data_IF_764829506226
#
_entry.id   IF_764829506226
#
_cell.length_a   1.000
_cell.length_b   1.000
_cell.length_c   1.000
_cell.angle_alpha   90.00
_cell.angle_beta   90.00
_cell.angle_gamma   90.00
#
_symmetry.space_group_name_H-M   'P 1'
#
loop_
_entity.id
_entity.type
_entity.pdbx_description
1 polymer ?
#
# COMPACT_ATOMS: atom_id res chain seq x y z
N UNK A 1 3.05 5.06 51.94
CA UNK A 1 1.59 5.07 50.77
C UNK A 1 1.83 6.32 49.21
N UNK A 2 2.35 6.04 48.48
CA UNK A 2 2.01 6.83 47.43
C UNK A 2 1.04 6.17 46.28
N UNK A 3 0.29 7.37 45.92
CA UNK A 3 -0.71 7.41 45.18
C UNK A 3 -0.83 7.47 43.99
N UNK A 4 0.07 6.57 43.19
CA UNK A 4 -0.24 6.94 41.82
C UNK A 4 -1.20 7.21 40.95
N UNK A 5 -0.82 8.58 40.30
CA UNK A 5 -1.55 8.81 39.75
C UNK A 5 -2.34 7.91 38.14
N UNK A 6 -3.73 7.61 37.96
CA UNK A 6 -4.04 6.64 37.09
C UNK A 6 -3.31 7.56 35.31
N UNK A 7 -2.66 6.83 34.83
CA UNK A 7 -2.37 6.81 33.57
C UNK A 7 -3.93 6.93 32.25
N UNK A 8 -4.43 8.29 32.42
CA UNK A 8 -5.76 8.36 32.05
C UNK A 8 -5.24 8.25 30.13
N UNK A 9 -5.58 6.92 29.54
CA UNK A 9 -5.29 6.42 28.37
C UNK A 9 -6.43 7.12 27.62
N UNK A 10 -5.89 8.36 26.66
CA UNK A 10 -6.77 9.05 25.98
C UNK A 10 -6.93 8.21 24.84
N UNK A 11 -7.04 6.97 24.79
CA UNK A 11 -7.69 6.39 23.41
C UNK A 11 -8.60 6.24 22.79
N UNK A 12 -9.97 7.01 23.27
CA UNK A 12 -10.95 6.89 22.54
C UNK A 12 -11.18 7.79 21.25
N UNK A 13 -10.61 8.90 20.67
CA UNK A 13 -10.23 9.65 19.78
C UNK A 13 -9.74 8.67 18.67
N UNK A 14 -8.52 8.24 18.82
CA UNK A 14 -8.12 7.48 17.53
C UNK A 14 -9.35 6.10 17.31
N UNK A 15 -9.65 5.28 17.91
CA UNK A 15 -10.52 4.43 17.31
C UNK A 15 -11.85 4.94 16.71
N UNK A 16 -12.19 6.27 17.26
CA UNK A 16 -13.49 7.06 16.57
C UNK A 16 -12.78 7.33 14.96
N UNK A 17 -11.95 7.45 14.68
CA UNK A 17 -11.16 7.73 13.11
C UNK A 17 -11.33 6.70 12.37
N UNK A 18 -10.95 5.17 12.75
CA UNK A 18 -11.51 4.22 11.95
C UNK A 18 -12.73 3.88 11.88
N UNK A 19 -13.94 4.14 13.11
CA UNK A 19 -15.36 4.06 12.67
C UNK A 19 -15.82 5.13 11.85
N UNK A 20 -15.41 6.60 11.29
CA UNK A 20 -15.69 6.94 10.40
C UNK A 20 -15.90 6.65 9.38
N UNK A 21 -17.19 5.94 8.64
CA UNK A 21 -17.68 5.86 7.51
C UNK A 21 -16.50 6.57 6.58
N UNK A 22 -15.92 5.89 5.67
CA UNK A 22 -15.18 6.66 4.05
C UNK A 22 -16.08 7.11 4.36
N UNK A 23 -15.96 8.46 4.03
CA UNK A 23 -17.04 9.54 3.97
C UNK A 23 -17.24 9.30 2.37
N UNK A 24 -18.79 8.89 2.31
CA UNK A 24 -19.22 8.84 0.76
C UNK A 24 -19.30 9.80 0.42
N UNK A 25 -18.26 10.42 -0.23
CA UNK A 25 -18.02 11.79 -1.00
C UNK A 25 -19.19 11.00 -2.30
N UNK A 26 -20.54 11.16 -2.22
CA UNK A 26 -21.45 11.60 -3.13
C UNK A 26 -20.63 12.64 -4.20
N UNK A 27 -19.83 12.70 -4.64
CA UNK A 27 -19.12 13.39 -5.53
C UNK A 27 -19.98 12.90 -6.47
N UNK A 28 -20.29 13.31 -7.75
CA UNK A 28 -21.18 12.86 -8.74
C UNK A 28 -19.80 12.62 -9.47
N UNK A 29 -19.71 10.66 -9.93
CA UNK A 29 -18.45 10.64 -10.32
C UNK A 29 -18.45 10.34 -11.42
N UNK A 30 -17.63 11.39 -12.15
CA UNK A 30 -17.31 11.90 -13.32
C UNK A 30 -17.67 10.62 -14.71
N UNK A 31 -17.65 10.74 -16.00
CA UNK A 31 -17.83 9.66 -16.48
C UNK A 31 -16.22 8.60 -16.49
N UNK A 32 -15.13 9.36 -16.46
CA UNK A 32 -14.40 8.51 -16.09
C UNK A 32 -14.04 7.35 -15.17
N UNK A 33 -14.50 7.85 -13.73
CA UNK A 33 -14.02 7.01 -12.95
C UNK A 33 -15.68 6.37 -13.06
N UNK A 34 -16.53 6.18 -13.41
CA UNK A 34 -17.81 4.99 -14.12
C UNK A 34 -16.92 4.36 -15.23
N UNK A 35 -16.70 5.22 -16.13
CA UNK A 35 -15.88 3.76 -17.30
C UNK A 35 -15.05 3.13 -16.64
N UNK A 36 -13.90 3.49 -15.05
CA UNK A 36 -12.75 2.64 -14.94
C UNK A 36 -13.17 1.71 -14.00
N UNK A 37 -14.50 1.98 -13.56
CA UNK A 37 -15.35 0.84 -12.63
C UNK A 37 -15.49 -0.10 -13.73
N UNK A 38 -16.01 0.38 -14.18
CA UNK A 38 -16.74 -1.09 -15.87
C UNK A 38 -15.76 -1.63 -16.38
N UNK A 39 -14.57 -1.03 -16.95
CA UNK A 39 -13.01 -1.19 -17.15
C UNK A 39 -12.73 -2.52 -16.24
N UNK A 40 -12.30 -2.16 -14.96
CA UNK A 40 -11.77 -2.90 -13.97
C UNK A 40 -12.75 -4.19 -14.06
N UNK A 41 -13.98 -4.36 -14.37
CA UNK A 41 -14.61 -5.24 -14.09
C UNK A 41 -15.11 -6.40 -14.98
N UNK A 42 -14.14 -5.88 -16.22
CA UNK A 42 -13.91 -6.43 -17.16
C UNK A 42 -14.81 -6.26 -18.20
N UNK A 43 -16.18 -5.14 -18.30
CA UNK A 43 -16.91 -4.98 -19.00
C UNK A 43 -16.90 -3.90 -20.27
N UNK A 44 -16.00 -4.30 -20.98
CA UNK A 44 -15.69 -3.01 -21.95
C UNK A 44 -16.68 -2.55 -22.79
N UNK A 45 -17.25 -3.44 -23.00
CA UNK A 45 -19.05 -2.57 -23.47
C UNK A 45 -19.84 -1.75 -23.29
N UNK A 46 -20.08 -2.03 -21.65
CA UNK A 46 -20.44 -0.77 -20.65
C UNK A 46 -19.52 0.38 -20.34
N UNK A 47 -18.31 -0.04 -20.41
CA UNK A 47 -17.29 1.09 -20.27
C UNK A 47 -16.72 1.97 -21.75
N UNK A 48 -16.96 1.39 -22.86
CA UNK A 48 -16.89 2.01 -24.05
C UNK A 48 -17.42 3.11 -23.85
N UNK A 49 -19.08 3.39 -23.77
CA UNK A 49 -20.02 4.97 -24.03
C UNK A 49 -19.48 5.51 -23.02
N UNK A 50 -19.16 5.37 -21.27
CA UNK A 50 -18.78 5.90 -20.72
C UNK A 50 -17.11 6.99 -20.62
N UNK A 51 -16.67 5.94 -21.39
CA UNK A 51 -15.23 6.87 -21.87
C UNK A 51 -15.44 7.75 -23.20
N UNK A 52 -15.97 7.46 -24.31
CA UNK A 52 -16.43 8.30 -24.95
C UNK A 52 -17.07 9.69 -24.58
N UNK A 53 -17.89 9.40 -23.63
CA UNK A 53 -18.78 10.75 -22.57
C UNK A 53 -17.44 11.45 -21.88
N UNK A 54 -16.70 10.71 -21.37
CA UNK A 54 -15.24 11.50 -20.62
C UNK A 54 -14.34 12.19 -21.36
N UNK A 55 -14.51 11.47 -22.82
CA UNK A 55 -13.81 12.40 -23.75
C UNK A 55 -14.33 13.92 -24.05
N UNK A 56 -14.94 13.96 -23.62
CA UNK A 56 -16.11 15.38 -24.13
C UNK A 56 -16.01 16.56 -23.01
N UNK A 57 -15.46 15.98 -22.03
CA UNK A 57 -15.72 16.29 -20.66
C UNK A 57 -13.91 16.85 -19.95
N UNK A 58 -13.30 16.15 -21.21
CA UNK A 58 -11.68 16.37 -20.83
C UNK A 58 -11.11 17.77 -22.32
N UNK A 59 -10.50 18.75 -21.84
CA UNK A 59 -9.84 19.33 -22.21
C UNK A 59 -8.22 19.20 -22.83
N UNK A 60 -7.48 18.33 -21.53
CA UNK A 60 -6.29 18.32 -21.41
C UNK A 60 -5.64 16.93 -22.22
N UNK A 61 -4.62 17.63 -23.48
CA UNK A 61 -4.16 16.25 -24.33
C UNK A 61 -3.63 15.27 -23.77
N UNK A 62 -3.12 15.37 -22.69
CA UNK A 62 -2.29 14.03 -21.48
C UNK A 62 -3.57 12.77 -21.55
N UNK A 63 -4.88 13.91 -20.60
CA UNK A 63 -5.66 12.79 -19.72
C UNK A 63 -6.18 12.10 -21.29
N UNK A 64 -6.68 13.15 -22.38
CA UNK A 64 -6.83 12.35 -23.88
C UNK A 64 -6.64 11.06 -24.39
N UNK A 65 -5.57 11.24 -24.10
CA UNK A 65 -4.26 10.35 -24.42
C UNK A 65 -4.51 9.04 -23.16
N UNK A 66 -4.53 9.19 -22.55
CA UNK A 66 -4.65 7.91 -21.66
C UNK A 66 -5.95 7.54 -21.50
N UNK A 67 -7.55 8.45 -22.34
CA UNK A 67 -8.98 7.96 -22.17
C UNK A 67 -8.66 7.19 -23.58
N UNK A 68 -8.27 7.47 -24.69
CA UNK A 68 -8.32 6.69 -25.58
C UNK A 68 -6.81 5.36 -25.39
N UNK A 69 -6.23 5.37 -24.52
CA UNK A 69 -5.33 4.06 -24.33
C UNK A 69 -6.09 3.19 -23.78
N UNK A 70 -7.39 3.53 -22.94
CA UNK A 70 -8.87 2.81 -22.68
C UNK A 70 -9.79 1.86 -23.30
N UNK A 71 -10.08 2.94 -24.19
CA UNK A 71 -10.56 2.54 -25.06
C UNK A 71 -9.91 1.49 -26.35
N UNK A 72 -8.92 2.25 -26.60
CA UNK A 72 -8.01 1.05 -27.31
C UNK A 72 -8.01 0.19 -27.08
N UNK A 73 -7.91 -0.65 -25.79
CA UNK A 73 -7.85 -2.07 -25.03
C UNK A 73 -9.31 -2.13 -25.29
N UNK A 74 -10.33 -1.51 -24.75
CA UNK A 74 -11.59 -2.09 -24.54
C UNK A 74 -12.22 -2.35 -25.76
N UNK A 75 -12.01 -1.78 -27.06
CA UNK A 75 -12.35 -1.94 -28.26
C UNK A 75 -11.15 -3.59 -29.14
N UNK A 76 -10.04 -3.50 -28.50
CA UNK A 76 -9.04 -4.57 -28.74
C UNK A 76 -9.86 -6.16 -27.92
N UNK A 77 -9.97 -5.61 -27.41
CA UNK A 77 -10.69 -7.02 -26.05
C UNK A 77 -12.43 -7.21 -26.88
N UNK A 78 -12.81 -6.48 -27.09
CA UNK A 78 -13.95 -6.81 -27.98
C UNK A 78 -14.34 -7.14 -29.20
N UNK A 79 -12.89 -7.26 -29.42
CA UNK A 79 -12.53 -7.75 -31.45
C UNK A 79 -12.91 -6.37 -31.90
N UNK A 80 -13.47 -5.23 -31.89
CA UNK A 80 -13.68 -4.31 -32.60
C UNK A 80 -12.33 -3.72 -33.32
N UNK A 81 -12.08 -4.84 -34.46
CA UNK A 81 -10.69 -3.97 -34.60
C UNK A 81 -10.39 -3.16 -35.51
N UNK A 82 -11.77 -2.20 -36.04
CA UNK A 82 -12.03 -1.38 -37.06
C UNK A 82 -11.88 0.09 -35.96
N UNK A 83 -12.76 0.39 -34.40
CA UNK A 83 -12.94 1.28 -33.66
C UNK A 83 -11.48 1.62 -33.38
N UNK A 84 -11.15 0.00 -32.91
CA UNK A 84 -9.56 -0.03 -31.98
C UNK A 84 -8.37 0.84 -32.86
N UNK A 85 -8.14 0.32 -34.41
CA UNK A 85 -7.49 1.21 -35.20
C UNK A 85 -7.57 2.59 -35.40
N UNK A 86 -9.04 2.90 -35.44
CA UNK A 86 -9.22 4.98 -35.28
C UNK A 86 -8.68 5.24 -34.29
N UNK A 87 -8.68 4.67 -33.22
CA UNK A 87 -8.60 5.08 -31.48
C UNK A 87 -7.29 5.11 -31.31
N UNK A 88 -6.26 4.03 -31.80
CA UNK A 88 -4.71 4.20 -31.64
C UNK A 88 -4.33 5.14 -32.78
N UNK A 89 -4.95 5.36 -33.90
CA UNK A 89 -4.29 6.35 -34.70
C UNK A 89 -4.52 7.85 -33.98
N UNK A 90 -5.54 8.00 -33.30
CA UNK A 90 -5.72 9.16 -32.75
C UNK A 90 -4.75 9.54 -31.71
N UNK A 91 -4.18 8.09 -30.79
CA UNK A 91 -3.04 8.41 -29.61
C UNK A 91 -1.75 8.99 -30.67
N UNK A 92 -1.42 8.18 -31.69
CA UNK A 92 -0.55 8.09 -32.48
C UNK A 92 -0.26 9.86 -32.67
N UNK A 93 -1.22 10.59 -34.05
CA UNK A 93 -1.63 12.01 -33.59
C UNK A 93 -1.35 12.32 -33.05
N UNK A 94 -1.40 12.20 -31.99
CA UNK A 94 -0.90 13.42 -30.56
C UNK A 94 0.18 13.22 -30.24
N UNK A 95 0.40 11.54 -29.93
CA UNK A 95 1.81 11.46 -29.94
C UNK A 95 2.49 9.80 -30.12
N UNK A 96 3.51 10.29 -31.36
CA UNK A 96 3.93 9.55 -32.27
C UNK A 96 5.06 8.57 -31.22
N UNK A 97 5.20 8.62 -30.23
CA UNK A 97 6.10 7.62 -29.11
C UNK A 97 5.55 7.45 -28.33
N UNK A 98 4.41 7.07 -28.32
CA UNK A 98 3.56 6.88 -27.28
C UNK A 98 2.87 5.04 -27.08
N UNK A 99 3.50 4.40 -26.62
CA UNK A 99 3.51 3.03 -25.63
C UNK A 99 2.75 2.80 -24.96
N UNK A 100 2.14 1.03 -25.23
CA UNK A 100 1.55 1.07 -23.72
C UNK A 100 2.29 -0.36 -22.93
N UNK A 101 2.60 0.41 -21.84
CA UNK A 101 2.94 -0.60 -20.56
C UNK A 101 2.41 -1.65 -20.71
N UNK A 102 3.53 -2.91 -20.24
CA UNK A 102 3.34 -4.31 -20.48
C UNK A 102 2.63 -4.68 -19.15
N UNK A 103 2.52 -4.12 -18.16
CA UNK A 103 1.77 -4.15 -16.65
C UNK A 103 0.22 -4.06 -16.72
N UNK A 104 0.30 -3.35 -17.78
CA UNK A 104 -1.54 -2.56 -17.69
C UNK A 104 -2.21 -3.09 -18.93
N UNK A 105 -1.70 -3.64 -20.01
CA UNK A 105 -2.16 -3.85 -21.23
C UNK A 105 -1.92 -5.65 -22.06
N UNK A 106 -2.96 -6.11 -22.43
CA UNK A 106 -2.45 -7.60 -22.51
C UNK A 106 -1.32 -7.34 -23.64
N UNK A 107 -0.82 -8.77 -24.07
CA UNK A 107 0.11 -9.09 -25.03
C UNK A 107 -0.58 -8.64 -26.73
N UNK A 108 -2.25 -9.12 -26.36
CA UNK A 108 -2.43 -8.53 -28.01
C UNK A 108 -3.23 -7.53 -28.06
N UNK A 109 -3.20 -6.59 -27.22
CA UNK A 109 -3.39 -4.94 -27.33
C UNK A 109 -2.35 -4.57 -27.57
N UNK A 110 -0.62 -4.70 -27.24
CA UNK A 110 0.33 -4.18 -27.67
C UNK A 110 0.73 -4.45 -28.58
N UNK A 111 0.76 -6.17 -29.37
CA UNK A 111 0.40 -6.81 -30.34
C UNK A 111 -0.16 -5.53 -31.76
N UNK A 112 -1.48 -5.23 -31.61
CA UNK A 112 -2.19 -4.60 -32.48
C UNK A 112 -1.94 -3.55 -32.16
N UNK A 113 -1.39 -2.57 -31.12
CA UNK A 113 -0.90 -1.07 -31.35
C UNK A 113 0.13 -0.71 -32.01
N UNK A 114 1.43 -1.78 -32.17
CA UNK A 114 2.67 -1.47 -32.30
C UNK A 114 2.42 -2.06 -34.36
N UNK A 115 1.56 -3.34 -34.86
CA UNK A 115 1.17 -3.01 -35.85
C UNK A 115 0.54 -2.26 -36.39
N UNK A 116 -0.19 -0.99 -35.49
CA UNK A 116 -0.75 -0.01 -36.29
C UNK A 116 0.15 0.92 -36.21
N UNK A 117 1.05 1.05 -35.35
CA UNK A 117 2.24 2.19 -35.38
C UNK A 117 2.95 2.04 -36.73
N UNK A 118 3.49 0.80 -37.07
CA UNK A 118 4.00 0.60 -38.10
C UNK A 118 3.61 0.67 -39.52
N UNK A 119 2.15 0.78 -39.79
CA UNK A 119 1.72 1.06 -40.65
C UNK A 119 1.39 2.46 -41.09
N UNK A 120 0.78 3.06 -39.98
CA UNK A 120 1.08 4.97 -39.49
C UNK A 120 2.43 4.94 -40.35
N UNK A 121 3.91 4.32 -39.41
CA UNK A 121 4.96 5.25 -40.02
C UNK A 121 5.26 5.56 -41.37
N UNK A 122 4.95 4.07 -42.36
CA UNK A 122 5.29 4.01 -43.79
C UNK A 122 4.04 4.69 -44.44
N UNK A 123 2.82 4.87 -43.80
CA UNK A 123 1.87 5.95 -44.44
C UNK A 123 2.78 7.46 -44.88
N UNK A 124 3.03 8.11 -43.50
CA UNK A 124 3.92 8.71 -43.62
C UNK A 124 4.84 9.18 -44.41
N UNK A 125 5.94 7.95 -43.85
CA UNK A 125 7.26 8.33 -45.45
C UNK A 125 6.97 8.37 -46.62
N UNK A 126 6.13 7.07 -47.18
CA UNK A 126 5.19 6.90 -48.20
C UNK A 126 4.85 8.43 -48.89
N UNK A 127 4.32 9.50 -47.90
CA UNK A 127 3.84 10.59 -48.94
C UNK A 127 5.10 11.56 -48.90
N UNK A 128 6.38 11.33 -48.20
CA UNK A 128 7.29 12.16 -48.66
C UNK A 128 8.66 11.45 -49.79
N UNK A 129 8.38 9.95 -49.93
CA UNK A 129 8.91 9.46 -51.02
C UNK A 129 8.52 9.78 -52.65
N UNK A 130 7.52 10.44 -52.74
CA UNK A 130 6.91 11.42 -54.14
C UNK A 130 8.07 11.52 -55.09
N UNK A 131 9.00 12.35 -54.26
CA UNK A 131 9.99 13.20 -54.44
C UNK A 131 11.61 13.13 -54.15
N UNK A 132 11.95 11.13 -54.34
CA UNK A 132 13.41 10.85 -54.68
C UNK A 132 13.55 9.93 -53.75
N UNK A 133 14.54 9.20 -54.59
CA UNK A 133 15.68 7.74 -54.14
C UNK A 133 14.60 6.84 -53.23
N UNK A 134 14.73 5.52 -53.68
CA UNK A 134 15.78 4.63 -54.37
C UNK A 134 16.92 4.32 -53.24
N UNK A 135 16.39 2.93 -52.72
CA UNK A 135 17.44 1.97 -52.31
C UNK A 135 18.38 1.89 -51.26
N UNK A 136 17.65 1.59 -50.45
CA UNK A 136 18.61 0.74 -49.50
C UNK A 136 18.15 -0.62 -49.12
N UNK A 137 18.41 -1.65 -49.25
CA UNK A 137 17.92 -3.14 -48.77
C UNK A 137 19.40 -3.60 -48.27
N UNK A 138 18.91 -3.45 -46.79
CA UNK A 138 19.81 -3.87 -45.71
C UNK A 138 19.35 -4.65 -44.50
N UNK A 139 19.39 -5.77 -44.92
CA UNK A 139 18.91 -6.96 -44.01
C UNK A 139 19.24 -7.34 -42.83
N UNK A 140 19.33 -6.61 -41.69
CA UNK A 140 19.86 -7.20 -40.45
C UNK A 140 19.95 -8.34 -39.88
N UNK A 141 21.11 -9.27 -39.55
CA UNK A 141 21.04 -10.53 -39.50
C UNK A 141 20.83 -10.48 -37.97
N UNK A 142 19.59 -11.80 -37.58
CA UNK A 142 19.83 -11.12 -35.66
C UNK A 142 20.61 -12.74 -35.59
N UNK A 143 21.94 -12.31 -34.71
CA UNK A 143 22.67 -13.15 -33.70
C UNK A 143 21.53 -14.08 -32.54
N UNK A 144 21.62 -15.33 -33.07
CA UNK A 144 20.76 -16.17 -32.29
C UNK A 144 22.02 -16.79 -31.26
N UNK A 145 21.48 -16.08 -29.77
CA UNK A 145 22.47 -16.53 -28.73
C UNK A 145 21.58 -16.27 -27.37
N UNK A 146 21.01 -16.85 -26.85
CA UNK A 146 21.21 -16.73 -25.71
C UNK A 146 20.84 -18.26 -24.89
N UNK A 147 21.61 -18.76 -24.17
CA UNK A 147 22.15 -19.46 -23.46
C UNK A 147 21.29 -19.59 -22.06
N UNK A 148 20.00 -20.34 -22.12
CA UNK A 148 18.94 -20.92 -20.66
C UNK A 148 20.44 -21.61 -19.93
N UNK A 149 21.15 -21.22 -18.67
CA UNK A 149 21.13 -21.44 -17.87
C UNK A 149 20.28 -21.58 -16.48
N UNK A 150 20.20 -22.67 -15.80
CA UNK A 150 19.05 -22.70 -14.96
C UNK A 150 19.97 -21.85 -13.27
N UNK A 151 19.51 -20.61 -12.52
CA UNK A 151 20.27 -21.26 -11.09
C UNK A 151 20.20 -21.72 -10.20
N UNK A 152 20.97 -21.85 -9.72
CA UNK A 152 21.37 -22.82 -8.62
C UNK A 152 20.84 -21.94 -7.50
N UNK A 153 19.99 -22.17 -6.51
CA UNK A 153 18.99 -22.33 -5.49
C UNK A 153 20.27 -22.38 -4.18
N UNK A 154 20.26 -20.67 -3.41
CA UNK A 154 21.10 -21.32 -2.60
C UNK A 154 20.37 -21.98 -1.02
N UNK A 155 21.18 -23.27 -1.10
CA UNK A 155 20.31 -24.20 0.46
C UNK A 155 20.85 -23.26 1.65
N UNK A 156 19.80 -22.78 2.60
CA UNK A 156 20.53 -21.64 3.90
C UNK A 156 19.39 -22.77 4.88
N UNK A 157 20.75 -23.88 5.08
CA UNK A 157 20.33 -24.80 6.39
C UNK A 157 20.09 -23.59 7.70
N UNK A 158 19.25 -23.14 8.20
CA UNK A 158 19.31 -22.15 9.12
C UNK A 158 18.83 -23.01 10.17
N UNK A 159 19.99 -23.69 10.89
CA UNK A 159 20.14 -23.82 12.30
C UNK A 159 19.53 -23.77 13.71
N UNK A 160 18.28 -24.20 13.72
CA UNK A 160 17.37 -23.93 15.22
C UNK A 160 17.83 -24.55 15.87
N UNK A 161 19.75 -24.16 16.40
CA UNK A 161 19.79 -24.72 18.13
C UNK A 161 18.82 -23.95 19.28
N UNK A 162 18.34 -24.67 20.18
CA UNK A 162 17.97 -24.56 21.29
C UNK A 162 17.48 -23.51 22.00
N UNK A 163 16.87 -22.76 22.55
CA UNK A 163 16.50 -21.90 23.38
C UNK A 163 16.38 -22.22 24.86
N UNK A 164 17.53 -22.60 25.17
CA UNK A 164 17.52 -23.10 26.67
C UNK A 164 18.66 -22.07 27.82
N UNK A 165 19.03 -21.06 27.48
CA UNK A 165 19.98 -20.97 28.12
C UNK A 165 20.06 -19.23 28.07
N UNK A 166 18.74 -19.18 28.81
CA UNK A 166 19.09 -17.11 29.10
C UNK A 166 19.35 -16.73 30.32
N UNK A 167 20.26 -16.05 30.86
CA UNK A 167 20.40 -15.29 31.88
C UNK A 167 20.50 -14.42 32.26
N UNK A 168 19.97 -13.92 33.99
CA UNK A 168 18.90 -13.34 34.75
C UNK A 168 18.96 -11.96 33.66
N UNK A 169 17.99 -11.37 33.50
CA UNK A 169 17.67 -9.94 33.36
C UNK A 169 18.57 -8.91 34.43
N UNK A 170 19.31 -8.51 34.04
CA UNK A 170 19.68 -7.28 34.95
C UNK A 170 20.78 -6.18 34.20
N UNK A 171 21.29 -6.67 33.11
CA UNK A 171 21.99 -5.43 32.18
C UNK A 171 21.40 -4.70 31.12
N UNK A 172 21.32 -3.61 30.97
CA UNK A 172 20.45 -2.80 29.56
C UNK A 172 21.30 -3.13 28.93
N UNK A 173 20.83 -4.34 27.86
CA UNK A 173 21.67 -4.26 26.69
C UNK A 173 20.70 -3.57 25.35
N UNK A 174 21.22 -2.95 24.71
CA UNK A 174 20.93 -2.30 24.15
C UNK A 174 19.97 -3.11 22.55
N UNK A 175 19.24 -3.02 22.29
CA UNK A 175 18.68 -3.71 21.41
C UNK A 175 19.09 -2.97 20.07
N UNK A 176 19.42 -4.47 19.13
CA UNK A 176 20.11 -3.94 17.91
C UNK A 176 19.28 -3.08 16.85
N UNK A 177 19.85 -1.90 16.29
CA UNK A 177 19.16 -1.20 15.45
C UNK A 177 17.66 -2.25 14.38
N UNK A 178 18.72 -3.35 13.93
CA UNK A 178 17.64 -4.21 13.34
C UNK A 178 16.56 -4.84 13.53
N UNK A 179 16.43 -5.00 14.82
CA UNK A 179 15.28 -5.68 15.64
C UNK A 179 14.58 -4.67 15.83
N UNK A 180 14.59 -3.44 16.08
CA UNK A 180 13.40 -2.29 16.37
C UNK A 180 12.62 -1.76 15.38
N UNK A 181 13.39 -1.89 13.61
CA UNK A 181 12.66 -1.97 12.14
C UNK A 181 12.21 -3.16 11.64
N UNK A 182 11.60 -3.86 12.93
CA UNK A 182 10.48 -5.22 12.36
C UNK A 182 9.49 -4.91 13.17
N UNK A 183 8.40 -4.95 11.93
CA UNK A 183 6.94 -5.05 11.93
C UNK A 183 6.52 -5.57 13.45
N UNK A 184 5.12 -5.71 13.99
CA UNK A 184 4.03 -6.97 14.23
C UNK A 184 5.07 -6.17 15.88
N UNK A 185 5.33 -5.29 16.46
CA UNK A 185 5.63 -4.50 17.88
C UNK A 185 6.53 -5.63 18.09
N UNK A 186 7.72 -6.22 17.45
CA UNK A 186 8.58 -6.87 17.89
C UNK A 186 10.20 -6.23 18.33
N UNK A 187 9.95 -4.90 18.11
CA UNK A 187 10.94 -4.22 18.74
C UNK A 187 10.79 -3.80 19.94
N UNK A 188 9.34 -3.14 20.24
CA UNK A 188 9.14 -2.83 21.50
C UNK A 188 8.87 -4.10 22.55
N UNK A 189 8.74 -5.35 22.27
CA UNK A 189 8.87 -6.58 22.67
C UNK A 189 10.19 -6.46 23.33
N UNK A 190 11.46 -6.63 22.02
CA UNK A 190 13.14 -6.69 21.98
C UNK A 190 12.86 -5.99 23.49
N UNK A 191 12.88 -4.49 23.48
CA UNK A 191 13.01 -2.91 24.64
C UNK A 191 12.13 -3.74 25.55
N UNK A 192 11.58 -4.80 26.31
CA UNK A 192 10.38 -5.11 27.08
C UNK A 192 9.16 -3.81 27.39
N UNK A 193 8.67 -3.33 26.43
CA UNK A 193 7.52 -2.33 26.22
C UNK A 193 6.06 -3.14 25.98
N UNK A 194 5.94 -4.35 26.73
CA UNK A 194 5.20 -5.44 26.37
C UNK A 194 3.48 -5.08 25.88
N UNK A 195 3.42 -3.93 26.36
CA UNK A 195 1.80 -3.26 26.07
C UNK A 195 1.96 -2.72 24.71
N UNK A 196 3.18 -1.46 24.36
CA UNK A 196 3.04 -1.44 23.19
C UNK A 196 3.03 -2.81 21.82
N UNK A 197 4.09 -3.14 22.10
CA UNK A 197 4.25 -4.50 21.55
C UNK A 197 2.97 -5.49 21.21
N UNK A 198 2.08 -5.70 22.03
CA UNK A 198 0.88 -6.41 22.05
C UNK A 198 -0.24 -5.69 21.27
N UNK A 199 -0.14 -4.35 21.13
CA UNK A 199 -1.02 -3.46 20.43
C UNK A 199 -0.51 -3.62 19.35
N UNK A 200 0.54 -3.27 18.53
CA UNK A 200 1.05 -3.41 16.90
C UNK A 200 0.84 -4.84 16.75
N UNK A 201 1.52 -5.95 17.02
CA UNK A 201 1.06 -7.17 16.72
C UNK A 201 -0.48 -7.43 16.46
N UNK A 202 -1.50 -6.86 17.75
CA UNK A 202 -2.74 -7.66 17.22
C UNK A 202 -3.22 -6.21 16.25
N UNK A 203 -3.12 -5.19 16.27
CA UNK A 203 -3.51 -4.26 15.19
C UNK A 203 -3.32 -4.77 13.46
N UNK A 204 -1.76 -5.15 13.67
CA UNK A 204 -1.27 -5.33 12.48
C UNK A 204 -1.58 -6.90 11.84
N UNK A 205 -1.58 -7.63 12.83
CA UNK A 205 -2.19 -8.77 12.25
C UNK A 205 -3.61 -8.76 12.34
N UNK A 206 -4.23 -8.31 12.64
CA UNK A 206 -6.18 -8.01 12.23
C UNK A 206 -6.24 -7.45 10.75
N UNK A 207 -5.37 -6.31 11.24
CA UNK A 207 -5.64 -5.33 9.41
C UNK A 207 -5.03 -6.13 8.45
N UNK A 208 -3.73 -6.97 8.28
CA UNK A 208 -3.25 -7.78 7.33
C UNK A 208 -4.22 -8.88 7.12
N UNK A 209 -5.00 -9.32 8.56
CA UNK A 209 -5.50 -10.57 8.43
C UNK A 209 -7.02 -10.43 7.54
N UNK A 210 -7.60 -9.46 7.56
CA UNK A 210 -8.77 -8.62 7.18
C UNK A 210 -8.35 -8.56 5.50
N UNK A 211 -7.26 -7.62 5.45
CA UNK A 211 -7.09 -7.75 3.70
C UNK A 211 -6.95 -8.47 3.02
N UNK A 212 -5.97 -10.00 3.74
CA UNK A 212 -6.41 -10.93 3.06
C UNK A 212 -7.62 -12.11 3.04
N UNK A 213 -8.01 -11.65 4.19
CA UNK A 213 -9.71 -12.41 4.16
C UNK A 213 -10.64 -11.62 2.85
N UNK A 214 -10.53 -10.37 2.98
CA UNK A 214 -11.67 -9.56 2.03
C UNK A 214 -11.16 -9.84 0.56
N UNK A 215 -9.80 -10.04 0.06
CA UNK A 215 -9.22 -10.28 -1.41
C UNK A 215 -9.58 -11.79 -1.59
N UNK A 216 -9.55 -12.89 -0.78
CA UNK A 216 -9.94 -14.46 -1.13
C UNK A 216 -11.45 -14.38 -1.12
N UNK A 217 -12.02 -13.55 -0.28
CA UNK A 217 -13.79 -13.65 -0.27
C UNK A 217 -14.19 -12.62 -1.39
N UNK A 218 -13.27 -11.34 -1.42
CA UNK A 218 -13.75 -11.10 -3.19
C UNK A 218 -13.68 -11.47 -4.40
N UNK A 219 -12.84 -12.70 -4.65
CA UNK A 219 -12.28 -13.66 -5.44
C UNK A 219 -13.04 -14.35 -5.80
N UNK A 220 -13.59 -15.22 -4.39
CA UNK A 220 -14.38 -16.17 -4.74
C UNK A 220 -15.69 -15.65 -5.01
N UNK A 221 -16.28 -14.24 -5.43
CA UNK A 221 -17.22 -13.92 -6.02
C UNK A 221 -17.37 -14.00 -7.48
N UNK A 222 -16.37 -14.18 -8.17
CA UNK A 222 -16.13 -14.94 -9.38
C UNK A 222 -16.75 -16.05 -9.71
N UNK A 223 -17.23 -15.99 -11.47
CA UNK A 223 -17.45 -17.11 -12.06
C UNK A 223 -16.40 -17.75 -12.41
N UNK A 224 -16.86 -18.47 -13.24
CA UNK A 224 -15.54 -19.77 -13.76
C UNK A 224 -15.42 -19.08 -14.85
N UNK A 225 -15.97 -17.76 -15.37
CA UNK A 225 -14.84 -16.89 -16.82
C UNK A 225 -14.06 -15.97 -16.22
N UNK A 226 -13.80 -15.88 -14.82
CA UNK A 226 -13.40 -14.66 -14.68
C UNK A 226 -14.14 -13.72 -13.97
N UNK A 227 -15.14 -13.05 -14.21
CA UNK A 227 -16.20 -12.53 -14.20
C UNK A 227 -16.82 -11.90 -13.19
N UNK A 228 -17.43 -10.89 -12.00
CA UNK A 228 -18.63 -11.32 -10.94
C UNK A 228 -19.64 -11.36 -11.71
N UNK A 229 -20.31 -11.70 -11.42
CA UNK A 229 -22.40 -11.87 -11.11
C UNK A 229 -22.09 -10.51 -11.11
N UNK A 230 -23.80 -9.75 -12.34
CA UNK A 230 -24.09 -8.41 -11.99
C UNK A 230 -24.73 -8.32 -10.12
N UNK A 231 -25.20 -9.12 -10.00
CA UNK A 231 -26.28 -9.59 -8.85
C UNK A 231 -24.81 -9.52 -7.12
N UNK A 232 -23.67 -9.57 -8.12
CA UNK A 232 -22.58 -9.73 -6.48
C UNK A 232 -21.49 -8.28 -7.09
N UNK A 233 -21.57 -8.23 -8.12
CA UNK A 233 -20.60 -6.38 -8.25
C UNK A 233 -20.64 -5.56 -7.43
N UNK A 234 -22.24 -4.88 -6.64
CA UNK A 234 -22.18 -4.11 -5.52
C UNK A 234 -21.20 -4.87 -4.25
N UNK A 235 -21.44 -5.63 -3.64
CA UNK A 235 -20.44 -6.89 -2.74
C UNK A 235 -19.31 -6.77 -3.18
N UNK A 236 -18.68 -7.01 -4.65
CA UNK A 236 -16.93 -7.36 -4.82
C UNK A 236 -17.03 -5.84 -5.36
N UNK A 237 -17.03 -4.85 -5.26
CA UNK A 237 -16.87 -3.16 -4.68
C UNK A 237 -16.75 -2.80 -3.49
N UNK A 238 -18.09 -3.63 -2.61
CA UNK A 238 -17.91 -3.36 -0.74
C UNK A 238 -16.33 -4.07 -0.18
N UNK A 239 -15.65 -5.14 -1.16
CA UNK A 239 -14.68 -6.05 -0.18
C UNK A 239 -13.60 -5.27 -0.63
N UNK A 240 -14.06 -4.84 -2.07
CA UNK A 240 -12.63 -4.38 -2.61
C UNK A 240 -12.32 -2.60 -1.82
N UNK A 241 -12.89 -2.16 -1.36
CA UNK A 241 -13.11 -1.04 -0.79
C UNK A 241 -12.31 -1.12 1.02
N UNK A 242 -12.81 -2.63 1.06
CA UNK A 242 -12.58 -3.15 2.94
C UNK A 242 -11.24 -3.32 2.41
N UNK A 243 -10.88 -4.10 1.17
CA UNK A 243 -9.26 -4.08 1.29
C UNK A 243 -8.42 -3.50 1.16
N UNK A 244 -9.02 -2.12 0.50
CA UNK A 244 -8.22 -1.00 0.42
C UNK A 244 -7.63 -0.54 0.98
N UNK A 245 -9.15 0.08 2.28
CA UNK A 245 -9.13 0.54 3.37
C UNK A 245 -8.36 -0.34 4.51
N UNK A 246 -8.07 -1.33 4.91
CA UNK A 246 -7.93 -1.80 5.22
C UNK A 246 -5.87 -2.36 5.21
N UNK A 247 -5.63 -2.10 3.77
CA UNK A 247 -4.64 -2.17 3.55
C UNK A 247 -3.68 -1.03 3.90
N UNK A 248 -4.57 -0.10 3.47
CA UNK A 248 -3.81 1.43 3.67
C UNK A 248 -3.38 1.64 5.39
N UNK A 249 -4.49 1.70 6.15
CA UNK A 249 -4.57 1.06 7.57
C UNK A 249 -3.50 0.66 7.98
N UNK A 250 -2.77 -0.94 7.48
CA UNK A 250 -1.83 -1.86 8.12
C UNK A 250 -0.50 -0.93 7.51
N UNK A 251 -0.32 -0.68 6.41
CA UNK A 251 0.60 0.78 5.88
C UNK A 251 0.85 1.49 6.98
N UNK A 252 0.63 2.23 7.43
CA UNK A 252 0.39 3.72 8.40
C UNK A 252 0.99 2.76 9.65
N UNK A 253 -0.35 1.98 10.19
CA UNK A 253 0.07 1.41 11.51
C UNK A 253 1.73 0.84 11.40
N UNK A 254 2.33 -0.03 10.49
CA UNK A 254 3.57 -0.44 9.88
C UNK A 254 4.84 0.78 10.33
N UNK A 255 4.56 1.80 9.97
CA UNK A 255 5.31 3.10 9.73
C UNK A 255 5.13 3.98 11.11
N UNK A 256 4.30 4.09 11.99
CA UNK A 256 4.35 3.85 13.07
C UNK A 256 5.03 3.21 13.60
N UNK A 257 4.74 1.97 14.05
CA UNK A 257 5.57 0.89 14.81
C UNK A 257 6.77 1.11 14.96
N UNK A 258 7.03 0.95 13.83
CA UNK A 258 8.87 1.56 13.34
C UNK A 258 9.11 2.70 13.87
N UNK A 259 8.21 3.52 13.16
CA UNK A 259 8.73 5.28 14.30
C UNK A 259 8.59 5.34 15.41
N UNK A 260 7.98 4.71 16.67
CA UNK A 260 7.53 4.87 17.79
C UNK A 260 8.72 3.99 18.42
N UNK A 261 9.41 2.69 17.44
CA UNK A 261 10.51 1.63 18.16
C UNK A 261 11.94 2.37 17.94
N UNK A 262 11.79 3.14 17.28
CA UNK A 262 12.75 4.45 16.79
C UNK A 262 13.30 5.55 17.75
N UNK A 263 12.39 5.70 18.56
CA UNK A 263 12.19 6.93 19.26
C UNK A 263 13.03 6.87 20.18
N UNK A 264 13.81 7.88 20.87
CA UNK A 264 14.74 7.83 22.14
C UNK A 264 13.66 7.21 23.78
N UNK A 265 14.12 6.24 24.19
CA UNK A 265 13.49 6.33 25.52
C UNK A 265 12.35 7.46 26.25
N UNK A 266 11.59 7.76 26.76
CA UNK A 266 11.46 9.08 27.72
C UNK A 266 13.11 9.21 28.39
N UNK A 267 13.48 10.20 28.59
CA UNK A 267 14.94 10.30 29.91
C UNK A 267 13.97 10.06 31.19
N UNK A 268 14.39 8.80 31.78
CA UNK A 268 13.37 8.81 32.92
C UNK A 268 13.76 9.64 33.96
N UNK A 269 13.06 10.44 34.22
CA UNK A 269 12.91 11.66 34.81
C UNK A 269 13.81 11.19 35.80
N UNK A 270 15.04 11.49 36.13
CA UNK A 270 16.18 10.56 36.84
C UNK A 270 15.67 10.59 38.59
N UNK A 271 15.52 9.64 38.80
CA UNK A 271 14.72 10.02 40.02
C UNK A 271 15.28 10.70 40.94
N UNK A 272 15.28 12.02 41.54
CA UNK A 272 16.62 12.81 42.47
C UNK A 272 16.27 12.06 43.20
N UNK A 273 17.85 11.16 42.79
CA UNK A 273 17.91 10.48 44.20
C UNK A 273 18.06 11.32 45.33
N UNK A 274 17.56 11.56 46.09
CA UNK A 274 17.37 11.82 47.28
C UNK A 274 18.63 10.62 47.98
N UNK A 275 19.51 11.63 47.88
CA UNK A 275 20.16 11.47 48.96
C UNK A 275 19.72 12.29 49.92
N UNK A 276 18.97 10.96 50.18
CA UNK A 276 18.64 11.47 51.83
C UNK A 276 20.49 11.18 52.51
N UNK A 277 21.35 11.96 52.70
CA UNK A 277 22.37 12.53 52.97
C UNK A 277 21.60 12.02 54.58
N UNK A 278 21.65 11.13 55.14
CA UNK A 278 21.47 11.15 56.48
C UNK A 278 22.17 12.10 57.37
N UNK A 279 21.66 13.75 56.87
CA UNK A 279 22.21 13.75 58.87
C UNK A 279 21.93 13.19 59.71
N UNK A 280 22.93 12.49 60.48
CA UNK A 280 22.50 12.00 61.44
C UNK A 280 22.01 12.65 62.38
N UNK A 281 20.66 12.65 62.48
CA UNK A 281 20.14 13.27 63.80
C UNK A 281 20.20 12.64 65.39
N UNK A 282 21.15 13.14 65.85
CA UNK A 282 22.10 12.41 67.27
C UNK A 282 20.52 12.91 67.95
N UNK A 283 19.39 12.10 68.26
CA UNK A 283 18.84 11.76 68.85
C UNK A 283 19.44 11.95 70.40
N UNK A 284 19.76 12.82 70.97
CA UNK A 284 19.69 13.48 72.27
C UNK A 284 18.29 13.00 72.75
N UNK A 285 17.86 11.85 73.45
CA UNK A 285 17.09 12.02 74.39
C UNK A 285 16.95 12.31 75.71
N UNK A 286 15.85 12.98 75.89
CA UNK A 286 15.31 13.28 77.26
C UNK A 286 14.36 14.37 76.93
N UNK A 287 12.97 13.77 77.36
CA UNK A 287 11.85 14.26 77.83
C UNK A 287 11.64 15.50 76.90
N UNK A 288 10.21 15.19 76.04
CA UNK A 288 8.89 16.17 76.14
C UNK A 288 7.76 15.15 75.28
N UNK A 289 6.95 14.98 75.72
CA UNK A 289 5.39 14.88 75.32
C UNK A 289 5.17 15.88 74.72
N UNK A 290 4.79 15.65 73.11
CA UNK A 290 3.55 16.34 72.09
C UNK A 290 2.83 15.50 71.60
N UNK A 291 1.70 15.44 72.21
CA UNK A 291 0.61 15.08 71.47
C UNK A 291 -0.02 16.19 70.77
N UNK A 292 0.00 16.59 68.96
CA UNK A 292 -0.22 17.02 68.17
C UNK A 292 -1.57 16.56 67.56
N UNK A 293 -2.74 16.47 67.64
CA UNK A 293 -3.97 16.16 66.82
C UNK A 293 -3.97 17.45 65.70
N UNK A 294 -4.27 17.08 64.61
CA UNK A 294 -4.82 18.39 63.49
C UNK A 294 -5.91 17.82 62.83
N UNK A 295 -6.84 18.70 62.41
CA UNK A 295 -7.71 17.75 62.28
C UNK A 295 -8.25 17.86 60.66
N UNK A 296 -9.37 17.47 60.58
CA UNK A 296 -9.75 17.38 59.39
C UNK A 296 -10.65 18.60 58.50
N UNK A 297 -10.83 18.75 57.57
CA UNK A 297 -11.65 19.77 56.81
C UNK A 297 -12.45 19.60 55.69
N UNK A 298 -13.80 19.39 55.38
CA UNK A 298 -14.65 19.08 54.73
C UNK A 298 -13.98 19.75 53.00
#
# INVERSE_FOLDING_TARGET
>A
MTKSKPLSFRFPILLLLLLAPPLAFGEEQGAWEKAETHFLLHEYDAAIPLYLQALNEVSDDAERIEIFKRLGICYTLEHDKKNATAVFREILKRDPEAAYDPLYASPEVIVAFEVERARWQREREGTTEGEGAEAVEETPSIPSGIETGPPAAPSASVDLSSPSDLPPSGGGRSVPLGVRLLPFGIGHFAAGERGKGTFFLAGETLLFGTNIATYFARVSLRNGDGRYPEEDVGKAKALQTVQLATGVAAIVLVVWDVADGLSPPPLSSRRAAHFSRGVPVLSLGKDHIFLGWQTWRF
#
